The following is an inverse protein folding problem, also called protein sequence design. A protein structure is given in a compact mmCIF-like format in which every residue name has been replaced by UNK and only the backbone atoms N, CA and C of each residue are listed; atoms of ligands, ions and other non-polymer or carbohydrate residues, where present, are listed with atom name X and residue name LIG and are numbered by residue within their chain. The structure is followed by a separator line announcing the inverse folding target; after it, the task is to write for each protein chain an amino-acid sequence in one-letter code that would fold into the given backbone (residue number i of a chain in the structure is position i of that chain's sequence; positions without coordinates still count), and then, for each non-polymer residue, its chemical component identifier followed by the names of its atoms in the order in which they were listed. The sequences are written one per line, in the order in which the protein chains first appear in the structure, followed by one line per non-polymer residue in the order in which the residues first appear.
data_IF_816838251993
#
_entry.id   IF_816838251993
#
_cell.length_a   1.000
_cell.length_b   1.000
_cell.length_c   1.000
_cell.angle_alpha   90.00
_cell.angle_beta   90.00
_cell.angle_gamma   90.00
#
_symmetry.space_group_name_H-M   'P 1'
#
loop_
_entity.id
_entity.type
_entity.pdbx_description
1 polymer ?
#
# COMPACT_ATOMS: atom_id res chain seq x y z
N UNK A 1 -1.40 20.66 -1.21
CA UNK A 1 -0.34 20.34 -1.24
C UNK A 1 -1.40 19.25 -2.04
N UNK A 2 -0.97 18.11 -3.18
CA UNK A 2 -1.44 17.34 -3.88
C UNK A 2 -2.42 16.16 -3.51
N UNK A 3 -2.29 15.17 -2.01
CA UNK A 3 -3.03 14.91 -1.81
C UNK A 3 -4.23 15.61 -1.29
N UNK A 4 -4.51 16.77 -0.68
CA UNK A 4 -5.57 17.40 -0.24
C UNK A 4 -6.31 17.53 -1.76
N UNK A 5 -5.77 17.45 -2.58
CA UNK A 5 -6.94 17.91 -4.11
C UNK A 5 -6.85 16.80 -4.52
N UNK A 6 -6.14 15.75 -4.46
CA UNK A 6 -6.88 14.74 -4.90
C UNK A 6 -8.29 13.84 -4.22
N UNK A 7 -8.31 13.94 -2.35
CA UNK A 7 -8.46 13.09 -1.70
C UNK A 7 -9.42 13.68 -1.16
N UNK A 8 -9.82 15.42 -1.23
CA UNK A 8 -10.42 16.12 -0.33
C UNK A 8 -10.44 15.97 0.85
N UNK A 9 -11.53 15.69 1.53
CA UNK A 9 -11.98 15.69 2.76
C UNK A 9 -11.03 14.24 3.53
N UNK A 10 -10.61 13.39 2.87
CA UNK A 10 -9.83 11.88 3.37
C UNK A 10 -8.18 12.97 3.31
N UNK A 11 -7.94 13.77 3.38
CA UNK A 11 -6.52 14.19 3.33
C UNK A 11 -6.41 15.22 3.90
N UNK A 12 -5.14 15.36 5.23
CA UNK A 12 -5.22 16.61 5.72
C UNK A 12 -4.40 17.67 4.95
N UNK A 13 -5.10 19.45 5.11
CA UNK A 13 -4.80 20.24 4.20
C UNK A 13 -3.11 21.17 5.14
N UNK A 14 -1.64 20.95 4.55
CA UNK A 14 -0.67 20.80 4.64
C UNK A 14 -0.02 22.22 4.36
N UNK A 15 0.24 22.93 5.49
CA UNK A 15 0.83 24.90 5.47
C UNK A 15 2.29 24.02 5.45
N UNK A 16 3.32 24.62 4.51
CA UNK A 16 4.53 25.08 5.38
C UNK A 16 4.65 26.33 5.87
N UNK A 17 5.45 26.35 7.37
CA UNK A 17 5.72 27.48 7.85
C UNK A 17 6.84 27.82 7.69
N UNK A 18 7.68 27.13 7.79
CA UNK A 18 9.29 27.74 7.79
C UNK A 18 10.54 26.73 7.49
N UNK A 19 11.38 27.13 8.19
CA UNK A 19 12.73 26.16 8.78
C UNK A 19 13.35 27.33 9.43
N UNK A 20 13.80 26.39 10.31
CA UNK A 20 15.02 26.96 11.12
C UNK A 20 16.75 26.25 10.93
N UNK A 21 16.58 27.29 10.29
CA UNK A 21 18.40 26.88 9.92
C UNK A 21 19.09 28.32 10.82
N UNK A 22 20.26 27.72 11.59
CA UNK A 22 21.28 28.35 12.65
C UNK A 22 22.47 28.66 11.03
N UNK A 23 22.54 29.61 9.74
CA UNK A 23 23.34 29.61 8.53
C UNK A 23 24.55 29.82 9.27
N UNK A 24 25.45 29.83 10.37
CA UNK A 24 26.63 29.94 10.64
C UNK A 24 27.54 28.49 11.19
N UNK A 25 26.63 26.85 11.59
CA UNK A 25 27.38 26.34 11.76
C UNK A 25 27.27 24.95 11.19
N UNK A 26 28.71 24.85 10.89
CA UNK A 26 28.73 23.69 10.09
C UNK A 26 28.15 22.49 10.58
N UNK A 27 27.59 21.58 9.71
CA UNK A 27 27.22 20.01 10.48
C UNK A 27 25.54 20.07 10.71
N UNK A 28 24.72 21.34 11.01
CA UNK A 28 23.37 21.01 11.28
C UNK A 28 22.32 21.03 10.50
N UNK A 29 21.48 20.18 10.30
CA UNK A 29 20.57 19.87 9.37
C UNK A 29 19.88 20.89 9.92
N UNK A 30 18.48 21.24 8.46
CA UNK A 30 17.78 22.09 8.62
C UNK A 30 16.22 21.91 9.16
N UNK A 31 15.70 22.29 10.08
CA UNK A 31 14.51 21.79 10.57
C UNK A 31 13.12 22.46 10.02
N UNK A 32 12.04 21.34 9.08
CA UNK A 32 11.25 22.39 8.75
C UNK A 32 10.49 22.04 9.12
N UNK A 33 9.20 23.01 9.41
CA UNK A 33 8.19 23.44 10.17
C UNK A 33 7.05 23.12 9.10
N UNK A 34 6.05 22.17 9.47
CA UNK A 34 4.83 21.81 9.27
C UNK A 34 3.74 22.06 9.46
N UNK A 35 2.42 22.84 9.30
CA UNK A 35 1.26 22.49 10.27
C UNK A 35 -0.16 21.69 9.34
N UNK A 36 -0.32 20.96 9.79
CA UNK A 36 -1.70 20.08 9.39
C UNK A 36 -2.99 20.08 10.15
N UNK A 37 -3.62 20.26 9.40
CA UNK A 37 -5.13 20.26 10.21
C UNK A 37 -5.57 18.82 10.69
N UNK A 38 -5.78 18.23 11.78
CA UNK A 38 -6.09 17.02 12.22
C UNK A 38 -7.69 16.14 11.75
N UNK A 39 -7.10 15.11 10.86
CA UNK A 39 -8.33 14.43 10.06
C UNK A 39 -8.97 14.09 11.91
N UNK A 40 -10.29 14.10 11.97
CA UNK A 40 -10.99 13.72 13.32
C UNK A 40 -11.60 12.55 12.61
N UNK A 41 -11.16 11.47 14.24
CA UNK A 41 -10.99 9.80 14.28
C UNK A 41 -10.06 9.72 14.70
N UNK A 42 -9.93 7.95 14.61
CA UNK A 42 -9.01 7.28 15.32
C UNK A 42 -8.32 6.51 14.14
N UNK A 43 -6.92 5.94 14.79
CA UNK A 43 -6.17 5.24 13.50
C UNK A 43 -6.97 3.93 13.74
N UNK A 44 -6.94 3.05 12.45
CA UNK A 44 -7.54 2.01 12.46
C UNK A 44 -6.71 1.07 13.40
N UNK A 45 -5.57 1.38 13.89
CA UNK A 45 -4.91 0.52 14.71
C UNK A 45 -5.67 0.53 15.96
N UNK A 46 -5.77 1.30 16.27
CA UNK A 46 -6.50 1.82 17.93
C UNK A 46 -8.38 1.24 17.58
N UNK A 47 -9.16 1.57 16.74
CA UNK A 47 -10.17 1.16 16.50
C UNK A 47 -9.74 -0.88 16.88
N UNK A 48 -8.84 -1.48 15.95
CA UNK A 48 -8.63 -2.34 16.07
C UNK A 48 -8.54 -3.03 17.56
N UNK A 49 -7.86 -2.19 18.02
CA UNK A 49 -7.54 -2.38 19.52
C UNK A 49 -8.02 -2.54 20.56
N UNK A 50 -8.86 -1.60 20.15
CA UNK A 50 -10.45 -1.47 21.21
C UNK A 50 -11.75 -2.46 20.93
N UNK A 51 -11.86 -2.95 19.41
CA UNK A 51 -13.36 -3.64 18.93
C UNK A 51 -12.78 -4.52 18.33
N UNK A 52 -11.34 -4.83 17.98
CA UNK A 52 -10.85 -6.07 17.03
C UNK A 52 -11.45 -7.72 17.52
N UNK A 53 -11.84 -7.61 18.59
CA UNK A 53 -12.01 -9.35 19.36
C UNK A 53 -13.36 -9.48 19.77
N UNK A 54 -14.21 -10.50 19.48
CA UNK A 54 -13.69 -11.66 18.95
C UNK A 54 -13.55 -11.37 17.11
N UNK A 55 -12.50 -11.69 16.37
CA UNK A 55 -12.30 -11.69 15.27
C UNK A 55 -13.24 -11.70 13.98
N UNK A 56 -13.80 -12.71 14.13
CA UNK A 56 -15.02 -13.18 13.48
C UNK A 56 -16.48 -12.34 14.34
N UNK A 57 -16.71 -11.64 14.82
CA UNK A 57 -17.93 -11.25 14.83
C UNK A 57 -18.74 -10.64 14.14
N UNK A 58 -20.17 -10.67 14.11
CA UNK A 58 -20.77 -9.65 13.08
C UNK A 58 -20.74 -8.74 12.72
N UNK A 59 -20.57 -7.78 13.92
CA UNK A 59 -19.89 -6.40 14.20
C UNK A 59 -18.82 -6.04 13.36
N UNK A 60 -17.43 -6.99 13.82
CA UNK A 60 -16.03 -6.59 13.46
C UNK A 60 -16.12 -7.16 11.85
N UNK A 61 -17.07 -7.66 11.21
CA UNK A 61 -17.27 -8.33 10.20
C UNK A 61 -17.77 -7.38 9.24
N UNK A 62 -18.96 -6.28 9.64
CA UNK A 62 -20.14 -5.09 9.07
C UNK A 62 -18.75 -3.85 9.43
N UNK A 63 -17.84 -3.86 10.42
CA UNK A 63 -16.90 -3.28 10.26
C UNK A 63 -15.97 -2.70 9.13
N UNK A 64 -15.18 -4.19 9.06
CA UNK A 64 -14.62 -4.36 8.27
C UNK A 64 -15.27 -4.55 6.63
N UNK A 65 -16.54 -4.91 6.46
CA UNK A 65 -17.14 -4.67 5.09
C UNK A 65 -17.28 -3.27 4.71
N UNK A 66 -17.66 -2.23 6.14
CA UNK A 66 -17.70 -0.87 5.92
C UNK A 66 -16.61 -0.54 5.23
N UNK A 67 -15.34 -0.37 5.79
CA UNK A 67 -14.01 0.22 5.70
C UNK A 67 -13.57 -0.52 3.93
N UNK A 68 -12.99 -1.79 3.98
CA UNK A 68 -13.21 -1.85 2.65
C UNK A 68 -13.78 -1.60 1.39
N UNK A 69 -15.09 -1.30 1.57
CA UNK A 69 -15.64 -0.67 0.50
C UNK A 69 -15.26 1.05 0.72
N UNK A 70 -15.50 1.61 1.40
CA UNK A 70 -14.67 2.86 1.55
C UNK A 70 -13.38 3.04 1.45
N UNK A 71 -12.16 2.62 1.46
CA UNK A 71 -11.46 1.60 0.51
C UNK A 71 -11.01 1.84 -0.77
N UNK A 72 -11.94 1.18 -1.34
CA UNK A 72 -12.25 0.72 -2.43
C UNK A 72 -12.62 2.51 -3.38
N UNK A 73 -13.38 3.08 -2.60
CA UNK A 73 -13.79 4.37 -3.31
C UNK A 73 -12.86 5.58 -3.63
N UNK A 74 -12.09 5.51 -1.94
CA UNK A 74 -10.62 5.92 -2.08
C UNK A 74 -9.78 5.53 -3.10
N UNK A 75 -9.71 4.29 -3.51
CA UNK A 75 -8.36 3.83 -4.44
C UNK A 75 -9.38 4.63 -6.14
N UNK A 76 -10.41 4.54 -5.63
CA UNK A 76 -10.90 4.73 -7.00
C UNK A 76 -11.18 6.61 -7.05
N UNK A 77 -10.73 7.16 -6.45
CA UNK A 77 -10.69 8.43 -6.37
C UNK A 77 -9.05 8.78 -7.15
N UNK A 78 -8.10 7.94 -6.52
CA UNK A 78 -6.92 7.75 -7.51
C UNK A 78 -6.82 7.30 -8.64
N UNK A 79 -7.61 6.67 -8.92
CA UNK A 79 -7.95 6.25 -10.48
C UNK A 79 -7.96 7.61 -11.76
N UNK A 80 -9.45 7.86 -11.10
CA UNK A 80 -9.89 8.89 -11.69
C UNK A 80 -9.13 9.85 -11.75
N UNK A 81 -8.16 10.42 -11.54
CA UNK A 81 -7.41 11.69 -11.57
C UNK A 81 -6.04 11.13 -11.54
N UNK A 82 -5.86 11.15 -12.46
CA UNK A 82 -4.53 10.34 -13.07
C UNK A 82 -3.49 11.57 -12.97
N UNK A 83 -2.44 11.24 -12.52
CA UNK A 83 -1.26 12.20 -12.66
C UNK A 83 -0.41 12.45 -14.11
N UNK A 84 -0.21 13.71 -14.85
CA UNK A 84 0.61 13.40 -16.13
C UNK A 84 1.72 13.56 -15.23
N UNK A 85 2.72 12.47 -15.98
CA UNK A 85 4.24 12.43 -15.75
C UNK A 85 4.76 12.55 -17.39
N UNK A 86 5.89 12.99 -17.54
CA UNK A 86 6.59 12.99 -18.77
C UNK A 86 7.31 11.45 -18.85
N UNK A 87 7.54 11.19 -20.11
CA UNK A 87 7.99 9.85 -20.85
C UNK A 87 9.68 9.49 -19.95
N UNK A 88 10.28 10.57 -19.84
CA UNK A 88 11.26 10.52 -18.92
C UNK A 88 11.43 9.92 -17.55
N UNK A 89 10.36 10.44 -16.85
CA UNK A 89 9.88 10.33 -15.38
C UNK A 89 9.51 8.47 -15.27
N UNK A 90 8.67 8.05 -17.02
CA UNK A 90 7.95 6.68 -16.49
C UNK A 90 9.07 6.05 -16.71
N UNK A 91 10.09 6.13 -17.84
CA UNK A 91 11.35 5.25 -18.13
C UNK A 91 12.19 5.16 -17.04
N UNK A 92 12.12 6.26 -16.01
CA UNK A 92 13.32 6.13 -14.98
C UNK A 92 12.28 5.12 -14.42
N UNK A 93 11.09 5.00 -13.62
CA UNK A 93 10.26 4.25 -13.13
C UNK A 93 10.86 2.69 -13.72
N UNK A 94 10.07 2.68 -14.97
CA UNK A 94 10.72 1.29 -15.97
C UNK A 94 12.12 0.86 -15.42
N UNK A 95 13.10 1.42 -15.35
CA UNK A 95 14.39 0.83 -15.04
C UNK A 95 14.41 0.74 -13.61
N UNK A 96 13.96 1.56 -12.86
CA UNK A 96 13.69 1.26 -11.12
C UNK A 96 13.22 0.23 -10.67
N UNK A 97 12.06 -0.20 -11.23
CA UNK A 97 11.06 -1.63 -11.16
C UNK A 97 11.74 -2.70 -11.57
N UNK A 98 12.05 -2.57 -12.55
CA UNK A 98 13.25 -3.58 -13.49
C UNK A 98 14.02 -4.37 -13.14
N UNK A 99 15.33 -3.32 -12.83
CA UNK A 99 16.09 -3.45 -11.85
C UNK A 99 15.93 -4.06 -10.25
N UNK A 100 15.23 -3.29 -9.01
CA UNK A 100 14.61 -4.03 -8.48
C UNK A 100 13.87 -5.35 -8.99
N UNK A 101 13.21 -5.87 -9.28
CA UNK A 101 12.86 -7.19 -9.74
C UNK A 101 13.87 -8.22 -9.74
N UNK A 102 14.66 -7.37 -10.95
CA UNK A 102 15.63 -8.72 -11.30
C UNK A 102 16.80 -8.80 -10.03
N UNK A 103 16.85 -7.47 -8.81
CA UNK A 103 17.79 -7.82 -7.88
C UNK A 103 16.69 -9.09 -7.06
N UNK A 104 15.36 -8.67 -6.68
CA UNK A 104 14.73 -9.88 -5.74
C UNK A 104 14.65 -11.26 -6.72
N UNK A 105 14.72 -11.14 -7.67
CA UNK A 105 14.96 -12.33 -8.64
C UNK A 105 15.93 -13.02 -8.12
N UNK A 106 17.12 -12.46 -7.96
CA UNK A 106 18.28 -12.79 -7.61
C UNK A 106 18.73 -13.43 -6.34
N UNK A 107 17.87 -12.61 -5.58
CA UNK A 107 18.51 -12.86 -3.78
C UNK A 107 16.91 -13.56 -3.22
N UNK A 108 16.17 -13.26 -3.79
CA UNK A 108 15.18 -14.39 -2.59
C UNK A 108 14.78 -15.92 -3.21
N UNK A 109 14.30 -16.67 -2.42
CA UNK A 109 14.10 -18.16 -2.47
C UNK A 109 13.34 -18.38 -3.86
N UNK A 110 13.88 -18.93 -4.46
CA UNK A 110 13.32 -20.07 -5.98
C UNK A 110 12.17 -19.91 -6.03
N UNK A 111 11.57 -20.45 -4.99
CA UNK A 111 10.11 -20.39 -4.99
C UNK A 111 9.20 -19.03 -5.17
N UNK A 112 9.69 -17.98 -4.89
CA UNK A 112 9.42 -16.98 -5.88
C UNK A 112 9.67 -16.49 -7.23
N UNK A 113 10.50 -16.97 -7.58
CA UNK A 113 10.88 -16.59 -8.77
C UNK A 113 10.27 -16.62 -10.10
N UNK A 114 9.17 -17.97 -10.08
CA UNK A 114 8.23 -17.51 -11.38
C UNK A 114 7.08 -16.27 -10.99
N UNK A 115 6.96 -15.78 -10.16
CA UNK A 115 6.20 -14.72 -9.62
C UNK A 115 6.74 -13.72 -9.55
N UNK A 116 8.17 -13.34 -9.71
CA UNK A 116 8.94 -12.32 -10.11
C UNK A 116 9.02 -12.30 -11.42
N UNK A 117 9.39 -12.93 -11.70
CA UNK A 117 9.54 -13.58 -13.44
C UNK A 117 8.04 -12.82 -14.36
N UNK A 118 7.51 -13.32 -14.08
CA UNK A 118 5.62 -12.56 -14.26
C UNK A 118 5.74 -11.23 -14.38
N UNK A 119 6.45 -10.47 -12.93
CA UNK A 119 6.18 -9.39 -12.55
C UNK A 119 6.99 -8.24 -13.29
N UNK A 120 8.61 -9.02 -14.02
CA UNK A 120 9.45 -8.06 -14.37
C UNK A 120 8.88 -8.09 -16.18
N UNK A 121 8.97 -9.44 -16.34
CA UNK A 121 7.63 -9.01 -18.14
C UNK A 121 6.62 -8.38 -17.86
N UNK A 122 5.89 -7.78 -17.16
CA UNK A 122 4.89 -7.24 -16.95
C UNK A 122 5.09 -5.67 -16.68
N UNK A 123 6.31 -5.07 -16.70
CA UNK A 123 6.92 -3.92 -15.99
C UNK A 123 5.83 -2.84 -16.98
N UNK A 124 6.24 -2.53 -18.40
CA UNK A 124 5.40 -2.21 -19.67
C UNK A 124 3.83 -1.86 -19.38
N UNK A 125 3.33 -2.94 -19.37
CA UNK A 125 1.81 -3.12 -19.08
C UNK A 125 1.69 -2.31 -17.79
N UNK A 126 2.24 -2.81 -16.44
CA UNK A 126 1.78 -2.25 -15.15
C UNK A 126 2.24 -0.73 -15.10
N UNK A 127 3.19 -0.49 -15.91
CA UNK A 127 3.30 1.19 -16.57
C UNK A 127 2.42 2.12 -17.09
N UNK A 128 2.00 0.91 -17.98
CA UNK A 128 0.27 1.40 -18.55
C UNK A 128 -0.63 1.69 -17.69
N UNK A 129 -0.83 1.31 -16.80
CA UNK A 129 -2.17 2.14 -15.70
C UNK A 129 -1.93 3.08 -15.49
N UNK A 130 -3.22 3.98 -15.06
CA UNK A 130 -3.25 5.23 -14.95
C UNK A 130 -1.99 5.58 -13.77
N UNK A 131 -0.99 6.78 -13.98
CA UNK A 131 0.05 6.93 -12.95
C UNK A 131 -0.91 7.44 -11.71
N UNK A 132 -0.83 7.75 -10.62
CA UNK A 132 -1.88 7.91 -9.30
C UNK A 132 -0.71 8.33 -8.56
N UNK A 133 -1.37 9.11 -7.31
CA UNK A 133 -0.36 9.48 -5.92
C UNK A 133 -0.68 8.61 -5.16
N UNK A 134 0.65 7.67 -5.25
CA UNK A 134 0.57 6.68 -4.08
C UNK A 134 1.25 7.26 -2.89
N UNK A 135 0.33 6.75 -1.60
CA UNK A 135 1.01 6.45 -0.18
C UNK A 135 2.37 6.29 0.22
N UNK A 136 2.34 5.74 -0.31
CA UNK A 136 3.79 4.42 -0.07
C UNK A 136 4.52 3.85 1.43
N UNK A 137 3.21 4.54 2.67
CA UNK A 137 3.39 3.98 3.92
C UNK A 137 1.73 3.77 3.90
N UNK A 138 1.01 2.87 3.14
CA UNK A 138 -0.48 2.80 3.28
C UNK A 138 -0.77 1.68 4.39
N UNK A 139 -0.69 2.24 5.76
CA UNK A 139 -1.01 0.98 6.99
C UNK A 139 -2.00 1.72 8.12
N UNK A 140 -2.25 0.62 8.88
CA UNK A 140 -3.43 0.90 9.94
C UNK A 140 -3.03 2.13 10.87
N UNK A 141 -1.79 2.46 10.81
CA UNK A 141 -1.63 3.61 11.62
C UNK A 141 -2.01 4.88 11.33
N UNK A 142 -1.96 4.78 9.57
CA UNK A 142 -2.08 6.03 8.67
C UNK A 142 -3.66 6.29 8.21
N UNK A 143 -4.09 4.87 8.54
CA UNK A 143 -5.92 4.86 8.42
C UNK A 143 -6.27 6.03 8.89
N UNK A 144 -7.51 6.33 8.96
CA UNK A 144 -8.16 7.32 10.37
C UNK A 144 -9.50 6.59 9.70
N UNK A 145 -9.86 6.24 10.80
CA UNK A 145 -12.05 5.69 10.92
C UNK A 145 -12.81 6.60 11.93
N UNK A 146 -14.37 6.82 11.54
CA UNK A 146 -14.84 7.26 12.28
C UNK A 146 -15.14 5.90 13.68
N UNK A 147 -15.39 6.50 14.90
CA UNK A 147 -14.70 5.55 15.99
C UNK A 147 -15.92 4.51 16.35
N UNK A 148 -17.04 4.64 15.78
CA UNK A 148 -18.42 4.49 16.09
C UNK A 148 -18.84 2.93 14.83
N UNK A 149 -18.30 3.41 13.43
CA UNK A 149 -18.78 3.10 12.46
C UNK A 149 -17.63 2.04 11.71
N UNK A 150 -16.44 3.03 11.68
CA UNK A 150 -15.67 2.36 10.68
C UNK A 150 -15.16 2.75 9.38
N UNK A 151 -16.48 4.06 9.24
CA UNK A 151 -15.92 4.89 8.11
C UNK A 151 -14.85 4.98 8.06
N UNK A 152 -13.76 5.69 6.77
CA UNK A 152 -12.89 5.73 6.51
C UNK A 152 -13.23 7.67 6.79
N UNK A 153 -12.61 7.86 7.64
CA UNK A 153 -12.16 9.50 7.74
C UNK A 153 -11.20 10.04 7.04
N UNK A 154 -10.26 9.77 7.11
CA UNK A 154 -9.48 10.08 6.05
C UNK A 154 -7.89 9.00 6.59
N UNK A 155 -6.61 9.81 5.33
CA UNK A 155 -5.43 9.10 5.40
C UNK A 155 -4.34 10.47 5.66
N UNK A 156 -3.97 9.91 6.64
CA UNK A 156 -2.34 10.70 7.04
C UNK A 156 -1.34 10.64 6.75
N UNK A 157 0.40 11.34 7.40
CA UNK A 157 1.17 10.67 6.91
C UNK A 157 1.61 10.54 5.22
N UNK A 158 1.60 11.38 4.26
CA UNK A 158 2.09 11.56 2.75
C UNK A 158 2.97 12.03 2.77
N UNK A 159 4.42 11.92 3.85
CA UNK A 159 5.46 12.34 3.73
C UNK A 159 6.27 11.25 2.60
N UNK A 160 5.42 9.87 2.92
CA UNK A 160 6.68 9.31 1.42
C UNK A 160 5.94 9.23 0.08
N UNK A 161 4.89 9.85 -0.56
CA UNK A 161 4.24 9.71 -0.89
C UNK A 161 4.67 10.06 -2.62
N UNK A 162 4.54 9.23 -3.61
CA UNK A 162 5.22 9.44 -4.74
C UNK A 162 4.19 9.17 -5.71
N UNK A 163 4.53 9.12 -7.14
CA UNK A 163 3.47 9.46 -8.62
C UNK A 163 4.17 8.01 -9.01
N UNK A 164 3.30 6.96 -8.91
CA UNK A 164 3.46 5.80 -9.51
C UNK A 164 2.22 5.04 -10.51
N UNK A 165 2.46 3.66 -10.63
CA UNK A 165 1.36 3.00 -11.21
C UNK A 165 0.09 2.63 -10.51
N UNK A 166 -0.73 2.82 -10.78
CA UNK A 166 -2.19 2.29 -9.83
C UNK A 166 -1.94 0.53 -9.71
N UNK A 167 -1.99 0.20 -8.39
CA UNK A 167 -2.32 -0.80 -7.58
C UNK A 167 -1.05 -1.75 -6.97
N UNK A 168 0.01 -0.52 -6.92
CA UNK A 168 1.28 -0.86 -6.25
C UNK A 168 0.65 -0.71 -4.40
N UNK A 169 0.06 0.12 -4.40
CA UNK A 169 -0.34 0.02 -2.42
C UNK A 169 -1.50 -0.81 -2.38
N UNK A 170 -2.06 -1.58 -3.57
CA UNK A 170 -3.71 -2.91 -3.37
C UNK A 170 -2.82 -3.79 -2.08
N UNK A 171 -1.63 -4.08 -1.85
CA UNK A 171 -1.30 -5.33 -1.42
C UNK A 171 -1.53 -5.01 0.58
N UNK A 172 -1.89 -3.45 0.77
CA UNK A 172 -1.72 -2.90 2.01
C UNK A 172 -3.25 -3.65 2.48
N UNK A 173 -4.24 -3.48 1.58
CA UNK A 173 -5.42 -4.10 1.73
C UNK A 173 -5.61 -5.35 2.36
N UNK A 174 -4.48 -6.53 2.60
CA UNK A 174 -4.68 -7.69 3.31
C UNK A 174 -4.77 -7.55 4.65
N UNK A 175 -4.33 -6.70 5.18
CA UNK A 175 -4.16 -6.09 6.68
C UNK A 175 -6.23 -5.59 7.15
N UNK A 176 -6.54 -5.63 6.06
CA UNK A 176 -8.41 -5.20 6.34
C UNK A 176 -9.11 -6.65 6.17
N UNK A 177 -8.08 -7.98 5.60
CA UNK A 177 -8.96 -9.21 5.05
C UNK A 177 -8.02 -10.11 5.77
N UNK A 178 -6.85 -9.95 6.63
CA UNK A 178 -6.42 -11.14 7.42
C UNK A 178 -5.68 -10.36 8.63
N UNK A 179 -4.65 -11.29 9.28
CA UNK A 179 -4.23 -10.75 10.32
C UNK A 179 -2.94 -11.90 10.40
N UNK A 180 -1.47 -11.03 10.53
CA UNK A 180 -0.57 -11.86 11.36
C UNK A 180 -0.17 -12.40 12.07
N UNK A 181 0.36 -13.63 12.54
CA UNK A 181 0.71 -14.34 13.75
C UNK A 181 1.68 -14.74 13.62
N UNK A 182 3.13 -13.89 14.69
CA UNK A 182 4.30 -14.45 14.24
C UNK A 182 4.87 -15.03 14.31
N UNK A 183 4.21 -16.58 14.71
CA UNK A 183 4.26 -18.24 14.96
C UNK A 183 3.77 -18.73 13.37
N UNK A 184 2.79 -18.05 13.06
CA UNK A 184 1.63 -19.04 12.18
C UNK A 184 1.94 -18.49 10.75
N UNK A 185 2.34 -17.20 10.62
CA UNK A 185 1.82 -16.46 9.66
C UNK A 185 1.20 -15.79 9.28
N UNK A 186 0.19 -15.58 8.03
CA UNK A 186 -0.60 -14.50 7.54
C UNK A 186 -2.09 -15.76 8.13
N UNK A 187 -3.25 -15.33 8.49
CA UNK A 187 -4.88 -16.06 8.75
C UNK A 187 -5.61 -15.35 7.55
N UNK A 188 -6.53 -15.57 7.33
CA UNK A 188 -7.81 -14.93 6.52
C UNK A 188 -9.20 -14.80 7.65
N UNK A 189 -9.22 -13.64 7.92
CA UNK A 189 -10.77 -13.95 8.16
C UNK A 189 -11.85 -14.70 7.94
N UNK A 190 -12.86 -15.16 8.22
CA UNK A 190 -14.35 -15.88 7.69
C UNK A 190 -14.16 -15.28 6.43
N UNK A 191 -14.43 -14.18 6.30
CA UNK A 191 -15.82 -13.46 5.31
C UNK A 191 -14.71 -13.06 4.06
N UNK A 192 -13.44 -13.46 3.63
CA UNK A 192 -12.73 -13.37 3.31
C UNK A 192 -12.77 -12.34 1.77
N UNK A 193 -13.61 -14.28 1.25
CA UNK A 193 -13.90 -13.81 -0.17
C UNK A 193 -14.83 -12.46 -0.45
N UNK A 194 -16.07 -12.38 0.65
CA UNK A 194 -17.04 -11.07 0.70
C UNK A 194 -16.62 -10.21 0.58
N UNK A 195 -15.16 -9.79 1.30
CA UNK A 195 -14.52 -8.70 1.84
C UNK A 195 -13.73 -8.30 0.03
N UNK A 196 -13.42 -9.00 -0.42
CA UNK A 196 -12.48 -9.07 -1.64
C UNK A 196 -13.71 -8.51 -2.73
N UNK A 197 -14.96 -9.39 -3.08
CA UNK A 197 -15.95 -9.15 -3.60
C UNK A 197 -16.23 -7.31 -3.37
N UNK A 198 -16.65 -7.37 -2.34
CA UNK A 198 -17.47 -6.06 -1.84
C UNK A 198 -16.05 -4.88 -2.48
N UNK A 199 -14.62 -5.17 -1.91
CA UNK A 199 -13.75 -3.93 -2.48
C UNK A 199 -13.29 -3.90 -4.30
N UNK A 200 -13.93 -5.20 -5.06
CA UNK A 200 -13.78 -4.97 -6.20
C UNK A 200 -14.39 -4.91 -6.94
N UNK A 201 -15.87 -4.95 -6.70
CA UNK A 201 -16.77 -4.74 -7.13
C UNK A 201 -17.44 -3.10 -6.89
N UNK A 202 -17.27 -2.81 -5.74
CA UNK A 202 -17.20 -0.90 -5.18
C UNK A 202 -16.39 -0.47 -5.93
N UNK A 203 -15.12 -0.95 -6.57
CA UNK A 203 -13.69 -0.07 -6.95
C UNK A 203 -14.61 -0.27 -8.67
N UNK A 204 -14.64 -1.45 -9.60
CA UNK A 204 -15.71 -0.98 -10.71
C UNK A 204 -16.54 -0.23 -11.04
N UNK A 205 -17.68 -0.52 -10.12
CA UNK A 205 -18.75 0.73 -10.00
C UNK A 205 -18.53 2.25 -9.74
N UNK A 206 -17.37 2.34 -9.17
CA UNK A 206 -16.74 4.02 -8.88
C UNK A 206 -15.49 4.56 -10.29
N UNK A 207 -15.21 3.39 -10.96
CA UNK A 207 -14.65 4.06 -11.55
C UNK A 207 -15.01 3.61 -12.79
N UNK A 208 -15.88 2.61 -13.44
CA UNK A 208 -16.55 2.29 -14.89
C UNK A 208 -16.27 1.06 -15.53
N UNK A 209 -16.40 0.66 -16.44
CA UNK A 209 -16.04 -0.09 -17.30
C UNK A 209 -14.13 -0.45 -17.27
N UNK A 210 -13.70 -1.00 -16.23
CA UNK A 210 -12.71 -1.25 -16.30
C UNK A 210 -11.83 -2.53 -17.15
N UNK A 211 -11.45 -2.81 -18.57
CA UNK A 211 -10.99 -3.82 -18.96
C UNK A 211 -10.69 -5.16 -18.07
N UNK A 212 -10.54 -6.17 -19.01
CA UNK A 212 -9.83 -7.39 -17.68
C UNK A 212 -8.85 -7.52 -17.94
N UNK A 213 -8.23 -7.08 -19.06
CA UNK A 213 -6.39 -7.12 -18.89
C UNK A 213 -6.18 -5.46 -18.58
N UNK A 214 -6.90 -4.73 -18.06
CA UNK A 214 -6.47 -3.70 -16.97
C UNK A 214 -6.76 -4.62 -15.60
N UNK A 215 -7.56 -4.90 -15.48
CA UNK A 215 -8.31 -5.77 -13.74
C UNK A 215 -6.47 -6.56 -13.99
N UNK A 216 -6.61 -7.58 -15.17
CA UNK A 216 -5.39 -8.26 -14.52
C UNK A 216 -3.96 -7.97 -14.23
N UNK A 217 -3.46 -6.49 -14.88
CA UNK A 217 -2.63 -5.56 -14.85
C UNK A 217 -2.43 -5.26 -13.69
N UNK A 218 -3.64 -4.65 -12.59
CA UNK A 218 -3.75 -4.14 -11.48
C UNK A 218 -3.14 -5.32 -10.55
N UNK A 219 -4.16 -6.80 -10.81
CA UNK A 219 -3.54 -7.42 -9.79
C UNK A 219 -1.95 -7.95 -9.74
N UNK A 220 -1.28 -7.82 -11.12
CA UNK A 220 0.19 -7.60 -11.09
C UNK A 220 0.76 -6.53 -10.33
N UNK A 221 0.54 -5.44 -10.73
CA UNK A 221 0.69 -4.28 -9.88
C UNK A 221 0.62 -4.48 -8.38
N UNK A 222 -0.58 -4.98 -7.85
CA UNK A 222 -0.31 -5.41 -6.30
C UNK A 222 0.73 -6.16 -6.17
N UNK A 223 1.06 -7.40 -6.96
CA UNK A 223 2.19 -8.15 -6.23
C UNK A 223 3.33 -7.58 -6.77
N UNK A 224 3.78 -6.73 -7.62
CA UNK A 224 4.78 -6.10 -8.14
C UNK A 224 4.76 -5.04 -6.70
N UNK A 225 4.22 -4.32 -5.95
CA UNK A 225 4.04 -3.13 -5.11
C UNK A 225 4.11 -4.14 -3.96
N UNK A 226 3.68 -5.59 -3.58
CA UNK A 226 3.98 -6.38 -2.01
C UNK A 226 5.66 -6.68 -2.23
N UNK A 227 6.08 -6.82 -3.64
CA UNK A 227 7.46 -7.46 -3.70
C UNK A 227 8.52 -6.04 -3.27
N UNK A 228 8.04 -5.19 -3.58
CA UNK A 228 8.84 -3.56 -3.45
C UNK A 228 8.78 -3.48 -2.15
N UNK A 229 7.54 -3.46 -0.98
CA UNK A 229 7.27 -3.46 -0.09
C UNK A 229 8.35 -4.69 1.07
N UNK A 230 7.94 -5.57 0.75
CA UNK A 230 8.28 -6.76 1.56
C UNK A 230 9.90 -7.46 1.04
N UNK A 231 10.03 -7.34 -0.24
CA UNK A 231 11.24 -7.91 -0.49
C UNK A 231 12.76 -7.26 -0.39
N UNK A 232 12.16 -5.59 0.42
CA UNK A 232 13.51 -5.29 0.81
C UNK A 232 13.81 -4.73 1.70
N UNK A 233 14.83 -4.49 2.89
CA UNK A 233 14.93 -3.69 3.94
C UNK A 233 14.35 -2.51 3.90
N UNK A 234 13.48 -1.64 5.25
CA UNK A 234 12.64 -0.38 5.17
C UNK A 234 13.94 0.64 5.13
N UNK A 235 13.04 1.80 4.50
CA UNK A 235 14.15 2.79 4.35
C UNK A 235 13.88 3.77 5.43
N UNK A 236 14.62 3.89 6.48
CA UNK A 236 14.87 4.78 7.29
C UNK A 236 15.68 5.70 6.65
N UNK A 237 15.85 6.90 6.58
CA UNK A 237 16.78 8.03 5.90
C UNK A 237 17.85 8.18 6.85
N UNK A 238 18.82 6.62 7.80
CA UNK A 238 19.72 6.68 8.35
C UNK A 238 20.49 5.56 7.89
N UNK A 239 19.64 4.71 7.12
CA UNK A 239 19.68 3.04 7.42
C UNK A 239 20.25 3.43 5.90
N UNK A 240 21.95 2.34 5.67
CA UNK A 240 22.32 2.00 4.53
C UNK A 240 21.29 1.58 3.64
N UNK A 241 21.68 1.71 2.25
CA UNK A 241 20.45 1.92 1.15
C UNK A 241 19.56 0.77 0.92
N UNK A 242 18.71 0.53 -0.21
CA UNK A 242 17.47 -0.52 -0.10
C UNK A 242 18.13 -1.53 -0.79
N UNK A 243 18.17 -2.42 0.76
CA UNK A 243 18.36 -3.62 -0.19
C UNK A 243 17.93 -4.92 0.14
N UNK A 244 17.75 -6.06 -0.50
CA UNK A 244 16.66 -7.16 -0.59
C UNK A 244 17.41 -7.87 0.83
N UNK A 245 16.18 -8.42 1.35
CA UNK A 245 15.65 -9.07 2.47
C UNK A 245 16.82 -9.93 2.94
N UNK A 246 17.56 -10.10 3.93
CA UNK A 246 17.99 -11.61 4.41
C UNK A 246 17.55 -12.07 4.90
N UNK A 247 18.61 -13.82 5.71
CA UNK A 247 17.84 -14.36 7.23
C UNK A 247 17.92 -13.76 7.90
N UNK A 248 18.22 -12.55 7.96
CA UNK A 248 18.47 -11.80 9.53
C UNK A 248 16.34 -11.53 10.24
N UNK A 249 16.78 -10.86 10.71
CA UNK A 249 15.17 -10.79 11.88
C UNK A 249 14.54 -9.93 11.26
N UNK A 250 14.52 -9.09 10.74
CA UNK A 250 14.03 -8.73 9.25
C UNK A 250 13.12 -8.81 8.29
N UNK A 251 14.61 -9.32 7.78
CA UNK A 251 13.75 -10.69 6.74
C UNK A 251 12.78 -11.43 6.55
N UNK A 252 13.46 -12.51 7.99
CA UNK A 252 12.36 -13.39 8.71
C UNK A 252 10.85 -12.61 8.78
N UNK A 253 10.68 -11.25 9.37
CA UNK A 253 9.62 -10.81 9.59
C UNK A 253 8.86 -10.26 8.39
N UNK A 254 9.32 -9.82 7.12
CA UNK A 254 8.92 -9.95 6.01
C UNK A 254 8.62 -10.48 4.68
N UNK A 255 9.43 -11.69 5.28
CA UNK A 255 9.32 -13.03 4.61
C UNK A 255 8.15 -13.83 4.91
N UNK A 256 7.09 -13.53 6.16
CA UNK A 256 6.34 -13.66 6.48
C UNK A 256 5.20 -13.39 5.53
N UNK A 257 5.10 -12.19 5.11
CA UNK A 257 4.09 -11.72 4.51
C UNK A 257 4.16 -12.15 2.93
N UNK A 258 5.84 -12.29 2.27
CA UNK A 258 6.03 -13.27 1.02
C UNK A 258 5.22 -14.27 0.90
N UNK A 259 5.42 -15.18 1.98
CA UNK A 259 5.17 -16.44 2.04
C UNK A 259 3.57 -16.46 2.23
N UNK A 260 3.32 -15.83 2.77
CA UNK A 260 1.53 -15.48 2.67
C UNK A 260 0.53 -15.32 1.79
N UNK A 261 0.89 -14.13 1.05
CA UNK A 261 0.49 -13.81 -0.47
C UNK A 261 0.84 -14.59 -1.26
N UNK A 262 1.94 -14.87 -1.69
CA UNK A 262 2.28 -15.14 -2.89
C UNK A 262 2.47 -16.57 -2.71
N UNK A 263 2.90 -17.56 -1.71
CA UNK A 263 3.03 -19.40 -1.64
C UNK A 263 1.87 -19.86 -0.89
N UNK A 264 1.53 -19.50 0.24
CA UNK A 264 0.30 -19.93 0.62
C UNK A 264 -0.66 -20.28 0.11
N UNK A 265 -1.22 -21.84 -0.13
CA UNK A 265 -2.46 -21.73 -0.61
C UNK A 265 -3.65 -21.20 -0.16
N UNK A 266 -3.80 -21.00 1.56
CA UNK A 266 -4.86 -20.75 1.69
C UNK A 266 -4.60 -19.14 1.99
N UNK A 267 -3.71 -18.22 1.93
CA UNK A 267 -3.71 -16.93 1.82
C UNK A 267 -2.91 -16.16 0.91
N UNK A 268 -2.88 -17.12 -0.65
CA UNK A 268 -1.88 -16.32 -1.21
C UNK A 268 -3.16 -15.39 -2.39
N UNK A 269 -2.57 -14.44 -3.01
CA UNK A 269 -3.60 -13.87 -3.63
C UNK A 269 -4.00 -14.10 -5.04
N UNK A 270 -5.50 -14.10 -4.91
CA UNK A 270 -6.46 -14.79 -5.89
C UNK A 270 -5.17 -14.76 -7.65
N UNK A 271 -6.13 -15.70 -8.52
CA UNK A 271 -5.41 -15.93 -9.79
C UNK A 271 -3.60 -16.38 -9.73
N UNK A 272 -3.01 -16.71 -8.99
CA UNK A 272 -1.54 -17.28 -8.63
C UNK A 272 -2.07 -18.60 -8.99
N UNK A 273 -1.14 -19.10 -9.98
CA UNK A 273 -1.35 -20.29 -9.84
C UNK A 273 0.42 -21.19 -9.92
#
# INVERSE_FOLDING_TARGET
MLAKQLYGTLAPEVFFVGQLVDDGIAGKEPLYIYLANRIRGVTQLDFNLTHGLPDNSQDNFAWRKTLIGDMARFFALSWKSPQLVDPSYRNRLRQTYTSELQLLLTALPVRFHAITQSCIDSVDAILSLPMVFLHQDFGVCNIMVDETTCHLVGVIDWAEAEIGPFGLNLSALESLSGKLHLRNGWSRYEYYNILQDTFWDTLKKEVGDIAEDDLRTVRLARITGLLLTYGFTSRFANDPGHVPIGGDEQGRYNMLSLDGFLINPETRFEGLN
#
